data_IF_273115717916
#
_entry.id   IF_273115717916
#
_cell.length_a   1.000
_cell.length_b   1.000
_cell.length_c   1.000
_cell.angle_alpha   90.00
_cell.angle_beta   90.00
_cell.angle_gamma   90.00
#
_symmetry.space_group_name_H-M   'P 1'
#
loop_
_entity.id
_entity.type
_entity.pdbx_description
1 polymer ?
#
# COMPACT_ATOMS: atom_id res chain seq x y z
N UNK A 1 1.29 -6.92 -21.62
CA UNK A 1 2.59 -7.19 -20.30
C UNK A 1 2.81 -6.52 -18.53
N UNK A 2 1.70 -7.31 -18.32
CA UNK A 2 2.07 -6.47 -16.56
C UNK A 2 3.27 -7.16 -15.81
N UNK A 3 4.27 -6.53 -16.15
CA UNK A 3 5.76 -6.49 -15.32
C UNK A 3 5.83 -5.61 -13.89
N UNK A 4 5.31 -6.08 -13.19
CA UNK A 4 5.45 -5.76 -11.71
C UNK A 4 4.17 -4.99 -10.96
N UNK A 5 4.14 -5.01 -9.78
CA UNK A 5 2.99 -4.09 -9.19
C UNK A 5 2.83 -2.88 -9.15
N UNK A 6 2.78 -2.31 -10.09
CA UNK A 6 2.58 -0.63 -10.61
C UNK A 6 2.29 -0.77 -11.93
N UNK A 7 1.39 0.45 -11.66
CA UNK A 7 0.29 0.81 -12.80
C UNK A 7 1.12 2.87 -13.24
N UNK A 8 1.06 2.55 -14.30
CA UNK A 8 1.37 3.83 -14.99
C UNK A 8 -0.05 4.51 -15.49
N UNK A 9 0.32 5.75 -14.84
CA UNK A 9 -0.70 6.84 -15.28
C UNK A 9 -0.89 7.88 -16.20
N UNK A 10 -1.81 8.42 -17.07
CA UNK A 10 -1.95 9.46 -17.78
C UNK A 10 -0.57 10.57 -18.10
N UNK A 11 -0.62 11.02 -16.53
CA UNK A 11 -0.13 12.15 -16.43
C UNK A 11 1.43 11.86 -15.87
N UNK A 12 1.51 10.58 -16.14
CA UNK A 12 3.10 10.07 -16.43
C UNK A 12 3.84 9.48 -14.62
N UNK A 13 2.66 9.80 -13.99
CA UNK A 13 2.92 8.96 -12.20
C UNK A 13 2.66 7.57 -12.69
N UNK A 14 2.60 7.24 -11.26
CA UNK A 14 2.70 5.89 -11.07
C UNK A 14 2.27 5.10 -9.58
N UNK A 15 1.19 4.70 -9.53
CA UNK A 15 0.83 3.91 -8.82
C UNK A 15 1.09 2.38 -8.33
N UNK A 16 2.13 2.53 -7.34
CA UNK A 16 2.98 0.76 -6.84
C UNK A 16 2.10 0.73 -5.63
N UNK A 17 1.79 -0.58 -5.57
CA UNK A 17 0.99 -1.13 -4.75
C UNK A 17 1.80 -2.40 -4.18
N UNK A 18 1.89 -2.66 -2.83
CA UNK A 18 2.91 -3.49 -2.34
C UNK A 18 1.74 -4.13 -1.27
N UNK A 19 2.22 -5.70 -1.48
CA UNK A 19 1.42 -6.27 -0.12
C UNK A 19 3.26 -6.38 0.94
N UNK A 20 2.64 -5.43 2.46
CA UNK A 20 3.70 -5.55 3.13
C UNK A 20 3.20 -6.61 4.20
N UNK A 21 4.67 -6.99 4.96
CA UNK A 21 3.56 -7.69 6.68
C UNK A 21 3.50 -6.41 7.25
N UNK A 22 2.39 -6.36 8.30
CA UNK A 22 1.66 -5.67 9.26
C UNK A 22 2.60 -5.39 10.09
N UNK A 23 2.97 -3.60 10.28
CA UNK A 23 3.60 -3.04 11.00
C UNK A 23 3.30 -3.20 12.59
N UNK A 24 2.51 -3.74 12.56
CA UNK A 24 1.82 -3.82 14.27
C UNK A 24 1.62 -5.24 14.95
N UNK A 25 1.49 -5.49 15.52
CA UNK A 25 1.16 -6.97 16.16
C UNK A 25 0.10 -8.03 15.21
N UNK A 26 -0.36 -7.49 14.36
CA UNK A 26 -1.53 -7.97 13.77
C UNK A 26 -0.48 -9.23 13.11
N UNK A 27 -1.06 -10.70 13.36
CA UNK A 27 -0.85 -11.11 12.03
C UNK A 27 -1.06 -11.00 11.06
N UNK A 28 -0.58 -10.44 10.14
CA UNK A 28 -1.24 -9.95 8.61
C UNK A 28 -0.43 -9.36 7.90
N UNK A 29 -1.08 -9.51 6.48
CA UNK A 29 -0.53 -8.75 5.48
C UNK A 29 -1.02 -7.18 5.07
N UNK A 30 -0.38 -6.14 4.61
CA UNK A 30 -1.56 -4.73 4.56
C UNK A 30 -0.95 -4.64 3.41
N UNK A 31 -2.31 -4.40 1.99
CA UNK A 31 -1.76 -4.08 0.54
C UNK A 31 -1.93 -2.16 0.82
N UNK A 32 -0.49 -1.88 0.67
CA UNK A 32 -0.13 -0.37 0.67
C UNK A 32 -0.20 0.05 -0.75
N UNK A 33 -0.40 1.06 -0.77
CA UNK A 33 -1.04 1.70 -2.42
C UNK A 33 -0.34 3.37 -2.40
N UNK A 34 0.90 3.51 -3.32
CA UNK A 34 1.28 4.81 -3.29
C UNK A 34 1.43 5.12 -4.65
N UNK A 35 0.93 6.67 -4.42
CA UNK A 35 0.95 7.76 -5.59
C UNK A 35 2.52 8.16 -6.07
N UNK A 36 3.27 8.12 -7.04
CA UNK A 36 4.45 9.06 -6.98
C UNK A 36 5.22 8.79 -8.64
N UNK A 37 5.67 10.00 -8.68
CA UNK A 37 6.13 10.03 -9.98
C UNK A 37 7.09 9.01 -10.54
N UNK A 38 7.87 7.85 -9.83
CA UNK A 38 8.55 6.84 -10.35
C UNK A 38 8.21 5.73 -8.95
N UNK A 39 8.80 4.73 -9.51
CA UNK A 39 8.79 3.16 -8.40
C UNK A 39 9.53 3.92 -7.60
N UNK A 40 11.09 4.44 -7.63
CA UNK A 40 12.28 4.43 -6.38
C UNK A 40 11.87 5.57 -5.62
N UNK A 41 10.42 6.73 -6.16
CA UNK A 41 10.17 7.72 -5.14
C UNK A 41 9.36 6.96 -4.05
N UNK A 42 8.51 6.14 -4.93
CA UNK A 42 7.29 5.53 -3.66
C UNK A 42 8.27 4.38 -2.49
N UNK A 43 8.93 3.57 -3.19
CA UNK A 43 10.13 2.76 -1.96
C UNK A 43 10.59 3.91 -0.89
N UNK A 44 11.07 4.92 -1.43
CA UNK A 44 11.74 5.77 -0.92
C UNK A 44 10.83 6.44 0.12
N UNK A 45 9.44 6.69 -0.20
CA UNK A 45 8.82 7.28 0.34
C UNK A 45 7.73 6.28 1.61
N UNK A 46 7.92 4.63 1.64
CA UNK A 46 7.86 3.83 2.41
C UNK A 46 8.79 3.51 3.11
N UNK A 47 10.25 3.65 2.66
CA UNK A 47 11.30 3.73 3.77
C UNK A 47 10.77 4.49 4.71
N UNK A 48 11.02 6.20 4.21
CA UNK A 48 10.93 7.32 5.46
C UNK A 48 9.53 7.04 6.39
N UNK A 49 9.05 6.09 5.80
CA UNK A 49 7.81 5.98 6.67
C UNK A 49 8.15 4.70 8.36
N UNK A 50 9.11 3.83 7.69
CA UNK A 50 9.80 3.34 8.34
C UNK A 50 9.01 1.77 8.21
N UNK A 51 8.54 1.35 7.28
CA UNK A 51 8.32 0.30 6.14
C UNK A 51 9.43 -0.23 5.40
N UNK A 52 10.35 -1.30 6.22
CA UNK A 52 11.61 -1.65 6.26
C UNK A 52 11.20 -2.77 5.67
N UNK A 53 10.56 -3.39 5.31
CA UNK A 53 9.79 -4.72 4.29
C UNK A 53 9.51 -4.77 2.78
N UNK A 54 9.62 -3.09 2.70
CA UNK A 54 9.83 -3.31 1.03
C UNK A 54 10.51 -3.97 -0.02
N UNK A 55 11.51 -4.40 0.74
CA UNK A 55 12.32 -5.07 -0.20
C UNK A 55 12.42 -6.86 -0.24
N UNK A 56 11.08 -6.79 0.23
CA UNK A 56 10.48 -8.46 0.92
C UNK A 56 9.36 -8.63 -0.33
N UNK A 57 9.60 -8.91 -1.73
CA UNK A 57 8.69 -9.25 -2.77
C UNK A 57 7.34 -8.77 -2.53
N UNK A 58 6.87 -7.49 -2.28
CA UNK A 58 5.90 -7.12 -2.07
C UNK A 58 4.89 -7.07 -3.44
N UNK A 59 5.55 -6.42 -4.31
CA UNK A 59 5.27 -5.81 -5.62
C UNK A 59 4.78 -6.93 -6.77
N UNK A 60 4.25 -8.25 -6.33
CA UNK A 60 4.34 -9.45 -7.47
C UNK A 60 2.81 -8.85 -8.17
N UNK A 61 1.56 -8.21 -7.59
CA UNK A 61 0.34 -7.99 -8.71
C UNK A 61 0.04 -6.43 -8.79
N UNK A 62 -0.17 -6.15 -9.89
CA UNK A 62 -0.62 -4.99 -9.93
C UNK A 62 -1.38 -4.41 -9.54
N UNK A 63 -1.62 -2.86 -9.43
CA UNK A 63 -3.06 -2.62 -8.34
C UNK A 63 -4.35 -2.29 -9.35
N UNK A 64 -4.97 -2.77 -9.06
CA UNK A 64 -6.80 -2.63 -9.53
C UNK A 64 -7.43 -1.48 -9.88
N UNK A 65 -7.94 -1.09 -11.12
CA UNK A 65 -8.99 0.01 -11.18
C UNK A 65 -9.49 0.84 -9.68
N UNK A 66 -10.09 0.01 -8.64
CA UNK A 66 -10.57 0.48 -7.92
C UNK A 66 -9.17 0.93 -6.85
N UNK A 67 -8.32 0.25 -6.55
CA UNK A 67 -6.95 0.69 -5.50
C UNK A 67 -6.12 1.60 -6.90
N UNK A 68 -6.68 2.26 -8.04
CA UNK A 68 -6.03 3.21 -8.72
C UNK A 68 -6.66 4.72 -8.32
N UNK A 69 -8.40 4.07 -8.00
CA UNK A 69 -8.74 5.45 -7.97
C UNK A 69 -9.28 6.20 -6.18
N UNK A 70 -8.88 5.05 -5.44
CA UNK A 70 -8.94 5.26 -4.04
C UNK A 70 -7.66 6.30 -3.52
N UNK A 71 -6.21 5.76 -4.27
CA UNK A 71 -5.14 6.50 -3.84
C UNK A 71 -5.34 7.86 -4.62
N UNK A 72 -5.93 7.94 -6.02
CA UNK A 72 -5.91 9.41 -6.31
C UNK A 72 -7.01 10.10 -6.18
N UNK A 73 -7.74 9.97 -4.75
CA UNK A 73 -8.73 11.07 -4.01
C UNK A 73 -8.26 10.92 -2.83
N UNK A 74 -6.60 10.32 -2.84
CA UNK A 74 -6.65 10.73 -1.13
C UNK A 74 -5.38 11.91 -1.12
N UNK A 75 -5.52 12.46 -0.24
CA UNK A 75 -4.72 13.68 -0.16
C UNK A 75 -3.16 13.81 0.08
N UNK A 76 -3.06 12.37 0.65
CA UNK A 76 -1.33 12.06 0.97
C UNK A 76 -1.14 11.46 -0.14
N UNK A 77 -1.75 11.22 -1.29
CA UNK A 77 -1.32 9.81 -2.19
C UNK A 77 -1.02 8.26 -2.14
N UNK A 78 -1.39 8.05 -0.76
CA UNK A 78 -1.07 7.08 -0.14
C UNK A 78 -1.60 6.60 1.10
N UNK A 79 -2.28 5.39 0.32
CA UNK A 79 -3.57 4.25 1.21
C UNK A 79 -2.56 2.88 2.00
N UNK A 80 -3.58 2.18 2.43
CA UNK A 80 -3.22 1.31 2.96
C UNK A 80 -4.92 0.49 3.15
N UNK A 81 -4.96 -0.77 3.02
CA UNK A 81 -5.96 -1.52 3.74
C UNK A 81 -5.27 -3.06 4.25
N UNK A 82 -5.75 -3.71 4.90
CA UNK A 82 -4.98 -5.39 5.09
C UNK A 82 -5.34 -6.21 3.88
N UNK A 83 -4.74 -7.03 3.51
CA UNK A 83 -4.72 -8.03 2.61
C UNK A 83 -5.54 -8.82 2.45
N UNK A 84 -6.23 -9.10 1.97
CA UNK A 84 -7.78 -10.60 1.49
C UNK A 84 -7.30 -11.65 1.76
N UNK A 85 -5.67 -11.95 1.86
CA UNK A 85 -5.54 -13.30 1.43
C UNK A 85 -5.15 -13.79 2.95
N UNK A 86 -4.62 -13.00 4.08
CA UNK A 86 -4.52 -13.11 5.27
C UNK A 86 -6.03 -13.44 5.99
N UNK A 87 -7.06 -12.82 5.76
CA UNK A 87 -8.06 -13.27 6.46
C UNK A 87 -9.06 -13.78 5.65
N UNK A 88 -9.81 -14.82 5.85
CA UNK A 88 -10.59 -15.86 4.40
C UNK A 88 -11.98 -14.39 5.07
N UNK A 89 -12.24 -14.33 3.27
CA UNK A 89 -13.18 -14.06 2.68
C UNK A 89 -14.11 -12.89 3.01
N UNK A 90 -14.09 -12.27 3.75
CA UNK A 90 -14.81 -11.17 4.76
C UNK A 90 -14.80 -9.79 4.37
N UNK A 91 -13.58 -9.46 4.56
CA UNK A 91 -12.81 -8.38 4.06
C UNK A 91 -13.13 -7.46 3.24
N UNK A 92 -13.97 -8.03 1.94
CA UNK A 92 -14.37 -7.18 0.75
C UNK A 92 -14.82 -6.07 1.04
N UNK A 93 -15.22 -5.71 2.42
CA UNK A 93 -16.09 -4.01 2.16
C UNK A 93 -14.35 -3.29 3.46
N UNK A 94 -13.60 -3.65 3.75
CA UNK A 94 -12.24 -2.91 3.91
C UNK A 94 -12.03 -1.63 3.41
N UNK A 95 -12.49 -0.58 4.96
CA UNK A 95 -12.55 0.56 4.01
C UNK A 95 -10.76 1.37 3.48
N UNK A 96 -10.30 2.08 2.82
CA UNK A 96 -9.12 2.47 2.23
C UNK A 96 -8.67 3.41 3.39
N UNK A 97 -7.89 3.12 4.16
CA UNK A 97 -7.24 3.66 5.59
C UNK A 97 -5.73 4.78 4.87
N UNK A 98 -6.31 5.69 5.41
CA UNK A 98 -4.63 6.94 5.12
C UNK A 98 -3.84 6.22 6.24
N UNK A 99 -2.35 6.61 5.37
CA UNK A 99 -1.01 5.70 6.38
C UNK A 99 -0.85 6.03 7.67
N UNK A 100 -1.75 7.45 7.68
CA UNK A 100 -1.02 8.03 9.47
C UNK A 100 -1.83 7.01 10.45
N UNK A 101 -3.52 6.09 10.24
CA UNK A 101 -3.99 5.43 10.47
C UNK A 101 -3.26 4.20 10.93
N UNK A 102 -1.94 3.50 9.74
CA UNK A 102 -0.88 2.12 10.17
C UNK A 102 -0.18 2.79 11.12
N UNK A 103 0.43 4.09 11.57
CA UNK A 103 1.37 4.88 12.00
C UNK A 103 0.79 4.97 13.25
N UNK A 104 -0.37 4.94 13.10
CA UNK A 104 -0.95 4.95 15.14
C UNK A 104 -1.16 4.18 15.84
N UNK A 105 -1.82 2.74 14.48
CA UNK A 105 -1.37 1.60 15.72
C UNK A 105 -0.01 1.48 15.83
N UNK A 106 0.86 1.34 15.38
CA UNK A 106 2.26 1.38 15.74
C UNK A 106 2.36 2.49 17.19
N UNK A 107 2.01 3.37 17.28
CA UNK A 107 2.36 3.91 18.82
C UNK A 107 1.18 3.65 20.03
N UNK A 108 0.00 2.87 19.48
CA UNK A 108 -0.57 2.48 20.84
C UNK A 108 0.10 1.58 21.27
N UNK A 109 1.21 1.85 22.35
CA UNK A 109 1.65 1.13 23.21
C UNK A 109 3.18 1.88 23.99
N UNK A 110 2.61 2.75 25.33
CA UNK A 110 3.29 2.98 26.14
C UNK A 110 2.43 2.27 27.43
#
# INVERSE_FOLDING_TARGET
>A
MAAGGFCKLPNGSVVVALNLPSPGSGSGFVRVLVLAHNRARALTRLRNLGLRAVYLRGNAAPPTPDEVTAVLHHPDGLVWRTAPDSAGQELSQELWHPIRALLRGRTARV
#
